data_IF_668888591329
#
_entry.id   IF_668888591329
#
_cell.length_a   1.000
_cell.length_b   1.000
_cell.length_c   1.000
_cell.angle_alpha   90.00
_cell.angle_beta   90.00
_cell.angle_gamma   90.00
#
_symmetry.space_group_name_H-M   'P 1'
#
loop_
_entity.id
_entity.type
_entity.pdbx_description
1 polymer ?
#
# COMPACT_ATOMS: atom_id res chain seq x y z
N UNK A 1 -14.29 -41.40 -36.20
CA UNK A 1 -13.02 -42.19 -35.76
C UNK A 1 -11.84 -41.18 -35.15
N UNK A 2 -12.07 -40.70 -34.14
CA UNK A 2 -11.07 -40.42 -33.21
C UNK A 2 -11.05 -38.56 -32.42
N UNK A 3 -11.94 -39.19 -31.07
CA UNK A 3 -11.94 -38.30 -30.27
C UNK A 3 -10.67 -38.74 -28.68
N UNK A 4 -10.02 -39.37 -28.55
CA UNK A 4 -9.44 -40.50 -27.58
C UNK A 4 -7.91 -40.30 -27.09
N UNK A 5 -7.05 -39.40 -27.73
CA UNK A 5 -6.10 -39.36 -27.64
C UNK A 5 -5.61 -37.58 -26.66
N UNK A 6 -6.39 -37.20 -27.05
CA UNK A 6 -6.02 -35.48 -26.34
C UNK A 6 -5.74 -35.39 -24.72
N UNK A 7 -6.80 -36.10 -24.34
CA UNK A 7 -6.85 -36.36 -22.53
C UNK A 7 -5.71 -36.86 -22.05
N UNK A 8 -4.86 -37.69 -22.33
CA UNK A 8 -3.13 -38.23 -21.21
C UNK A 8 -2.22 -37.28 -20.97
N UNK A 9 -1.97 -36.10 -22.52
CA UNK A 9 -0.66 -35.40 -22.24
C UNK A 9 -1.28 -34.08 -21.61
N UNK A 10 -2.47 -34.22 -20.84
CA UNK A 10 -2.54 -32.47 -20.27
C UNK A 10 -1.91 -32.36 -18.37
N UNK A 11 -2.35 -33.66 -18.02
CA UNK A 11 -2.45 -34.23 -16.78
C UNK A 11 -1.10 -33.85 -16.15
N UNK A 12 0.24 -34.89 -16.97
CA UNK A 12 1.40 -34.81 -16.21
C UNK A 12 2.24 -33.72 -16.99
N UNK A 13 2.00 -33.04 -17.36
CA UNK A 13 2.56 -31.72 -18.16
C UNK A 13 2.58 -30.54 -16.45
N UNK A 14 1.40 -30.80 -16.02
CA UNK A 14 0.42 -29.77 -15.02
C UNK A 14 1.10 -30.21 -13.75
N UNK A 15 2.10 -31.20 -13.45
CA UNK A 15 2.80 -31.83 -11.59
C UNK A 15 3.72 -30.71 -12.16
N UNK A 16 5.02 -30.71 -13.28
CA UNK A 16 6.23 -30.62 -13.24
C UNK A 16 6.15 -28.43 -13.00
N UNK A 17 5.52 -28.01 -13.64
CA UNK A 17 5.23 -26.89 -13.56
C UNK A 17 5.18 -25.90 -12.29
N UNK A 18 4.39 -26.70 -11.14
CA UNK A 18 3.87 -26.61 -9.63
C UNK A 18 5.26 -26.19 -8.70
N UNK A 19 6.22 -27.27 -8.98
CA UNK A 19 7.46 -27.25 -8.33
C UNK A 19 8.33 -26.42 -8.95
N UNK A 20 7.99 -26.31 -10.30
CA UNK A 20 9.23 -24.76 -10.79
C UNK A 20 8.22 -23.19 -9.85
N UNK A 21 6.83 -23.04 -10.36
CA UNK A 21 5.99 -22.34 -9.69
C UNK A 21 6.47 -22.35 -8.68
N UNK A 22 6.81 -23.04 -7.57
CA UNK A 22 7.01 -22.33 -6.13
C UNK A 22 8.68 -22.22 -5.92
N UNK A 23 9.59 -23.13 -6.26
CA UNK A 23 10.66 -22.89 -6.47
C UNK A 23 11.12 -21.61 -7.31
N UNK A 24 10.02 -20.99 -7.91
CA UNK A 24 10.83 -20.00 -8.78
C UNK A 24 9.91 -18.35 -8.06
N UNK A 25 8.98 -18.93 -7.35
CA UNK A 25 8.37 -18.16 -6.23
C UNK A 25 8.76 -17.41 -5.57
N UNK A 26 9.87 -18.46 -4.37
CA UNK A 26 11.00 -18.51 -3.83
C UNK A 26 12.07 -17.32 -3.62
N UNK A 27 12.69 -17.61 -5.33
CA UNK A 27 13.82 -16.81 -5.56
C UNK A 27 13.11 -15.57 -6.07
N UNK A 28 12.53 -15.27 -6.22
CA UNK A 28 11.72 -14.44 -7.25
C UNK A 28 11.37 -13.37 -6.07
N UNK A 29 11.23 -13.94 -4.66
CA UNK A 29 10.33 -12.85 -3.82
C UNK A 29 11.56 -12.46 -3.10
N UNK A 30 13.39 -12.72 -2.98
CA UNK A 30 13.62 -11.93 -1.79
C UNK A 30 14.44 -10.61 -3.27
N UNK A 31 14.49 -11.11 -4.06
CA UNK A 31 15.19 -10.17 -5.36
C UNK A 31 13.70 -9.14 -5.66
N UNK A 32 12.32 -9.71 -5.62
CA UNK A 32 11.15 -8.60 -5.68
C UNK A 32 10.87 -7.95 -4.58
N UNK A 33 11.84 -8.16 -3.39
CA UNK A 33 11.85 -7.52 -2.38
C UNK A 33 12.57 -6.61 -2.46
N UNK A 34 14.11 -7.04 -2.51
CA UNK A 34 15.09 -5.53 -2.86
C UNK A 34 14.77 -4.47 -3.77
N UNK A 35 13.97 -5.31 -4.56
CA UNK A 35 13.61 -3.98 -5.97
C UNK A 35 12.40 -3.25 -5.67
N UNK A 36 11.83 -4.02 -5.14
CA UNK A 36 9.88 -3.26 -4.49
C UNK A 36 10.72 -2.44 -3.26
N UNK A 37 11.44 -2.64 -2.57
CA UNK A 37 11.87 -1.81 -1.72
C UNK A 37 12.67 -0.77 -2.26
N UNK A 38 13.67 -0.66 -3.31
CA UNK A 38 14.01 0.21 -4.12
C UNK A 38 13.60 1.16 -4.86
N UNK A 39 12.75 0.26 -5.39
CA UNK A 39 11.49 1.14 -6.44
C UNK A 39 10.82 2.24 -5.39
N UNK A 40 10.17 1.63 -4.07
CA UNK A 40 9.42 2.08 -3.48
C UNK A 40 9.97 3.68 -3.27
N UNK A 41 11.23 3.37 -2.66
CA UNK A 41 12.30 4.69 -1.92
C UNK A 41 12.38 5.41 -3.42
N UNK A 42 12.54 5.16 -4.77
CA UNK A 42 12.67 5.88 -5.66
C UNK A 42 11.44 6.79 -6.20
N UNK A 43 10.22 5.99 -5.84
CA UNK A 43 8.89 6.43 -6.57
C UNK A 43 8.87 7.45 -5.58
N UNK A 44 8.70 7.15 -4.13
CA UNK A 44 8.16 8.24 -2.98
C UNK A 44 9.62 9.40 -3.08
N UNK A 45 10.54 9.54 -3.53
CA UNK A 45 11.29 10.47 -3.17
C UNK A 45 11.07 11.60 -4.53
N UNK A 46 10.94 11.00 -5.96
CA UNK A 46 10.15 11.50 -7.01
C UNK A 46 9.10 12.18 -7.03
N UNK A 47 7.89 11.35 -5.73
CA UNK A 47 6.86 11.45 -5.67
C UNK A 47 6.36 12.88 -4.60
N UNK A 48 7.83 12.95 -3.81
CA UNK A 48 8.29 14.00 -3.02
C UNK A 48 8.28 15.54 -3.56
N UNK A 49 9.37 15.61 -4.78
CA UNK A 49 9.84 16.22 -5.60
C UNK A 49 8.60 16.53 -6.71
N UNK A 50 7.95 15.94 -6.87
CA UNK A 50 6.83 16.56 -7.55
C UNK A 50 5.76 17.47 -7.07
N UNK A 51 5.75 17.39 -6.05
CA UNK A 51 4.48 17.80 -4.86
C UNK A 51 5.39 19.09 -4.32
N UNK A 52 6.47 19.67 -4.78
CA UNK A 52 7.75 20.58 -4.62
C UNK A 52 8.09 20.87 -3.47
N UNK A 53 8.38 19.58 -2.73
CA UNK A 53 8.85 19.61 -1.13
C UNK A 53 10.17 20.23 -0.73
N UNK A 54 10.66 20.92 -0.11
CA UNK A 54 12.12 21.09 -0.18
C UNK A 54 12.95 20.19 -0.04
N UNK A 55 14.36 20.10 -0.48
CA UNK A 55 15.48 19.38 -0.11
C UNK A 55 15.59 18.55 0.66
N UNK A 56 15.60 19.61 2.33
CA UNK A 56 15.22 18.87 3.81
C UNK A 56 14.66 17.22 3.74
N UNK A 57 13.51 17.93 3.01
CA UNK A 57 12.36 16.75 3.41
C UNK A 57 12.48 15.66 2.55
N UNK A 58 13.32 15.48 1.30
CA UNK A 58 12.96 14.13 0.78
C UNK A 58 13.35 12.95 1.13
N UNK A 59 14.90 12.73 1.86
CA UNK A 59 14.85 11.52 2.41
C UNK A 59 14.28 11.12 3.58
N UNK A 60 13.59 11.95 4.44
CA UNK A 60 12.67 11.16 5.43
C UNK A 60 11.19 11.16 4.66
N UNK A 61 11.27 11.65 3.82
CA UNK A 61 9.56 11.21 2.59
C UNK A 61 10.08 9.76 1.97
N UNK A 62 10.95 9.57 1.52
CA UNK A 62 11.42 7.94 0.71
C UNK A 62 11.54 6.84 2.04
N UNK A 63 11.95 7.29 2.74
CA UNK A 63 12.76 6.40 4.54
C UNK A 63 10.53 6.37 4.89
N UNK A 64 9.77 6.87 5.10
CA UNK A 64 8.20 6.85 4.90
C UNK A 64 7.61 5.65 3.93
N UNK A 65 8.26 5.71 2.51
CA UNK A 65 8.22 4.58 1.15
C UNK A 65 8.35 3.53 1.56
N UNK A 66 9.69 3.61 2.48
CA UNK A 66 10.29 2.12 2.55
C UNK A 66 9.44 1.85 3.74
N UNK A 67 9.41 1.82 4.64
CA UNK A 67 8.51 1.85 6.16
C UNK A 67 7.04 0.98 5.09
N UNK A 68 6.58 1.99 4.32
CA UNK A 68 5.32 1.64 3.70
C UNK A 68 5.34 0.17 3.37
N UNK A 69 6.65 0.17 2.27
CA UNK A 69 6.09 -1.16 1.69
C UNK A 69 6.79 -2.83 2.45
N UNK A 70 7.66 -2.38 3.03
CA UNK A 70 8.00 -3.01 4.16
C UNK A 70 6.69 -3.73 5.26
N UNK A 71 5.85 -3.19 5.92
CA UNK A 71 5.31 -2.96 6.44
C UNK A 71 3.61 -3.48 5.83
N UNK A 72 3.50 -3.36 4.64
CA UNK A 72 2.59 -3.94 3.53
C UNK A 72 3.11 -5.48 3.18
N UNK A 73 4.55 -5.79 2.84
CA UNK A 73 5.01 -7.38 2.61
C UNK A 73 4.68 -8.18 3.55
N UNK A 74 5.01 -7.79 5.09
CA UNK A 74 5.21 -8.72 5.94
C UNK A 74 3.82 -8.62 6.75
N UNK A 75 2.91 -7.63 6.42
CA UNK A 75 1.82 -8.79 6.91
C UNK A 75 0.68 -9.06 5.61
N UNK A 76 1.28 -9.01 4.30
CA UNK A 76 0.10 -8.97 3.11
C UNK A 76 0.15 -10.85 3.60
N UNK A 77 1.08 -11.64 4.19
CA UNK A 77 0.99 -13.38 4.39
C UNK A 77 -0.50 -13.47 5.39
N UNK A 78 -0.40 -12.76 6.20
CA UNK A 78 -1.17 -13.18 7.47
C UNK A 78 -2.44 -12.51 7.42
N UNK A 79 -2.66 -11.64 7.03
CA UNK A 79 -3.95 -10.23 7.10
C UNK A 79 -4.49 -10.00 5.76
N UNK A 80 -3.89 -10.57 4.48
CA UNK A 80 -4.49 -9.96 3.16
C UNK A 80 -5.28 -8.62 2.95
N UNK A 81 -6.06 -8.28 3.08
CA UNK A 81 -6.50 -6.77 2.70
C UNK A 81 -6.48 -6.25 3.82
N UNK A 82 -6.26 -6.54 4.53
CA UNK A 82 -6.04 -6.18 6.26
C UNK A 82 -4.56 -5.53 5.89
N UNK A 83 -3.83 -5.75 5.72
CA UNK A 83 -2.28 -5.58 5.17
C UNK A 83 -2.49 -3.94 5.22
N UNK A 84 -3.20 -3.54 4.00
CA UNK A 84 -3.37 -1.94 3.38
C UNK A 84 -3.54 -0.82 4.54
N UNK A 85 -4.74 -2.02 5.81
CA UNK A 85 -4.85 -1.03 6.68
C UNK A 85 -3.43 -0.60 7.82
N UNK A 86 -2.75 -1.70 8.12
CA UNK A 86 -1.42 -1.98 8.93
C UNK A 86 -0.78 -0.89 8.49
N UNK A 87 -0.15 -0.78 7.05
CA UNK A 87 0.79 -0.44 6.37
C UNK A 87 0.53 1.03 6.18
N UNK A 88 -0.63 1.48 6.03
CA UNK A 88 -1.69 3.22 6.01
C UNK A 88 -1.20 3.75 7.12
N UNK A 89 -1.81 2.57 8.54
CA UNK A 89 -1.59 2.92 10.34
C UNK A 89 0.20 3.81 10.34
N UNK A 90 0.95 2.49 9.82
CA UNK A 90 2.19 2.83 10.28
C UNK A 90 2.78 4.37 9.21
N UNK A 91 2.17 4.10 8.54
CA UNK A 91 2.55 5.47 7.01
C UNK A 91 2.09 6.92 8.08
N UNK A 92 0.99 7.01 8.47
CA UNK A 92 0.43 7.55 9.01
C UNK A 92 0.84 8.28 10.11
N UNK A 93 1.34 7.27 10.99
CA UNK A 93 2.01 7.65 12.25
C UNK A 93 3.39 8.16 11.72
N UNK A 94 4.06 7.51 11.04
CA UNK A 94 5.61 8.30 10.67
C UNK A 94 5.50 9.53 10.03
N UNK A 95 4.57 9.53 9.14
CA UNK A 95 4.51 11.12 9.01
C UNK A 95 3.63 12.05 10.06
N UNK A 96 3.00 11.88 10.70
CA UNK A 96 2.69 12.42 11.70
C UNK A 96 3.90 13.14 12.43
N UNK A 97 4.48 11.99 13.31
CA UNK A 97 5.95 12.05 13.70
C UNK A 97 6.82 12.80 13.45
N UNK A 98 7.10 12.88 11.95
CA UNK A 98 7.88 13.53 11.30
C UNK A 98 7.65 15.17 10.84
N UNK A 99 6.08 14.87 10.93
CA UNK A 99 5.54 16.35 10.89
C UNK A 99 6.04 17.72 12.00
N UNK A 100 6.07 17.09 13.04
CA UNK A 100 6.54 17.41 14.48
C UNK A 100 7.84 17.98 14.23
N UNK A 101 8.95 16.96 14.00
CA UNK A 101 10.00 17.08 13.86
C UNK A 101 10.63 18.05 13.03
N UNK A 102 10.17 18.19 11.80
CA UNK A 102 10.38 19.08 10.82
C UNK A 102 9.46 20.23 11.01
N UNK A 103 8.44 20.56 11.80
CA UNK A 103 7.36 21.78 11.75
C UNK A 103 7.07 22.27 10.56
N UNK A 104 6.25 20.74 9.82
CA UNK A 104 5.74 20.70 8.45
C UNK A 104 4.45 20.19 9.01
N UNK A 105 3.49 20.54 7.59
CA UNK A 105 2.30 20.08 7.35
C UNK A 105 2.46 18.29 6.99
N UNK A 106 1.87 17.63 7.71
CA UNK A 106 1.83 16.18 7.68
C UNK A 106 1.68 15.74 6.03
N UNK A 107 0.79 16.58 5.12
CA UNK A 107 1.08 16.40 4.08
C UNK A 107 2.05 15.77 3.02
N UNK A 108 3.07 16.72 3.64
CA UNK A 108 4.36 16.40 2.74
C UNK A 108 4.85 15.36 2.74
N UNK A 109 4.69 14.80 4.02
CA UNK A 109 5.29 13.43 4.47
C UNK A 109 4.61 12.33 4.02
N UNK A 110 3.02 12.31 4.15
CA UNK A 110 2.19 11.31 3.99
C UNK A 110 1.93 11.41 2.37
N UNK A 111 1.32 12.59 1.40
CA UNK A 111 1.23 12.54 0.26
C UNK A 111 2.43 11.25 -0.65
N UNK A 112 2.98 11.57 -0.73
CA UNK A 112 4.57 10.78 -1.29
C UNK A 112 4.27 9.54 -0.36
N UNK A 113 4.39 9.22 1.07
CA UNK A 113 5.07 7.82 1.62
C UNK A 113 4.09 6.59 1.40
N UNK A 114 2.76 6.79 1.08
CA UNK A 114 2.11 6.21 1.01
C UNK A 114 1.03 6.00 -0.86
N UNK A 115 2.10 6.48 -1.68
CA UNK A 115 1.63 5.88 -2.94
C UNK A 115 2.38 4.63 -3.17
N UNK A 116 3.31 3.90 -2.72
CA UNK A 116 3.29 2.50 -3.06
C UNK A 116 2.44 1.33 -2.85
N UNK A 117 1.31 1.74 -2.08
CA UNK A 117 0.48 1.03 -1.49
C UNK A 117 -1.11 1.74 -2.20
N UNK A 118 -1.38 2.62 -2.75
CA UNK A 118 -2.14 3.10 -3.42
C UNK A 118 -3.05 1.93 -4.55
N UNK A 119 -4.29 1.26 -4.08
CA UNK A 119 -4.43 0.24 -5.17
C UNK A 119 -5.32 1.30 -6.52
N UNK A 120 -4.34 1.76 -7.11
CA UNK A 120 -4.55 2.57 -8.80
C UNK A 120 -4.80 1.51 -9.60
N UNK A 121 -4.26 0.24 -9.58
CA UNK A 121 -4.89 -0.64 -10.62
C UNK A 121 -6.38 -1.14 -9.97
N UNK A 122 -6.32 -1.37 -8.92
CA UNK A 122 -7.98 -1.89 -8.89
C UNK A 122 -8.93 -0.74 -9.29
N UNK A 123 -8.62 0.38 -8.70
CA UNK A 123 -9.84 1.50 -9.64
C UNK A 123 -9.71 1.03 -11.11
N UNK A 124 -8.32 1.00 -11.76
CA UNK A 124 -8.24 1.18 -13.19
C UNK A 124 -8.92 -0.02 -13.83
N UNK A 125 -8.86 -1.18 -12.71
CA UNK A 125 -10.42 -2.24 -13.64
C UNK A 125 -11.35 -2.06 -13.35
N UNK A 126 -11.60 -1.48 -11.97
CA UNK A 126 -12.90 -1.25 -12.03
C UNK A 126 -13.72 -0.21 -13.42
N UNK A 127 -13.27 0.62 -13.24
CA UNK A 127 -13.73 1.62 -14.39
C UNK A 127 -13.58 1.05 -15.74
N UNK A 128 -12.52 0.21 -16.30
CA UNK A 128 -12.48 -0.70 -17.44
C UNK A 128 -13.28 -1.88 -17.53
N UNK A 129 -13.88 -2.44 -16.52
CA UNK A 129 -15.01 -3.62 -16.70
C UNK A 129 -16.62 -2.73 -16.57
N UNK A 130 -16.67 -1.86 -16.16
CA UNK A 130 -17.71 -1.05 -16.53
C UNK A 130 -18.03 -0.65 -18.14
N UNK A 131 -16.51 0.20 -18.24
CA UNK A 131 -16.93 0.24 -19.77
C UNK A 131 -17.38 -0.88 -20.98
N UNK A 132 -16.37 -1.77 -20.03
CA UNK A 132 -16.22 -2.97 -20.97
C UNK A 132 -17.87 -3.97 -20.88
N UNK A 133 -18.68 -3.25 -20.30
CA UNK A 133 -19.66 -3.90 -20.03
C UNK A 133 -19.94 -5.60 -19.36
N UNK A 134 -19.31 -5.82 -18.47
CA UNK A 134 -18.83 -7.00 -18.06
C UNK A 134 -19.09 -6.91 -16.12
N UNK A 135 -20.68 -6.83 -16.00
CA UNK A 135 -20.99 -6.56 -14.85
C UNK A 135 -20.61 -7.41 -13.69
N UNK A 136 -19.90 -8.80 -13.77
CA UNK A 136 -19.49 -9.55 -12.86
C UNK A 136 -18.42 -9.16 -12.66
N UNK A 137 -17.63 -8.91 -13.49
CA UNK A 137 -16.29 -8.42 -12.74
C UNK A 137 -15.90 -6.73 -12.45
N UNK A 138 -17.14 -5.99 -12.66
CA UNK A 138 -17.26 -4.80 -12.53
C UNK A 138 -17.68 -5.11 -10.71
N UNK A 139 -18.71 -5.69 -10.50
CA UNK A 139 -19.36 -5.84 -9.18
C UNK A 139 -17.96 -5.90 -8.23
N UNK A 140 -16.99 -7.68 -8.55
CA UNK A 140 -15.84 -7.44 -7.94
C UNK A 140 -14.72 -6.40 -7.69
N UNK A 141 -14.74 -6.03 -8.68
CA UNK A 141 -13.45 -5.14 -8.45
C UNK A 141 -13.75 -3.43 -7.62
N UNK A 142 -15.36 -3.61 -7.26
CA UNK A 142 -15.92 -2.37 -7.65
C UNK A 142 -15.80 -2.70 -5.67
N UNK A 143 -16.28 -3.55 -5.23
CA UNK A 143 -16.39 -4.08 -3.77
C UNK A 143 -14.74 -4.31 -2.81
N UNK A 144 -13.60 -4.70 -3.84
CA UNK A 144 -12.17 -5.05 -3.49
C UNK A 144 -11.80 -3.24 -3.31
N UNK A 145 -12.28 -2.36 -4.30
CA UNK A 145 -11.67 -1.28 -4.39
C UNK A 145 -12.23 -0.18 -3.07
N UNK A 146 -13.49 -0.50 -2.84
CA UNK A 146 -14.58 0.10 -1.86
C UNK A 146 -13.89 -0.16 -0.09
N UNK A 147 -13.62 -1.17 -0.19
CA UNK A 147 -12.89 -2.11 1.02
C UNK A 147 -11.59 -1.80 1.16
N UNK A 148 -10.74 -1.88 0.41
CA UNK A 148 -9.36 -1.32 0.43
C UNK A 148 -8.93 0.25 0.44
N UNK A 149 -10.56 1.13 0.01
CA UNK A 149 -10.00 2.59 0.25
C UNK A 149 -10.81 3.04 1.47
N UNK A 150 -11.58 2.01 2.26
CA UNK A 150 -12.14 2.65 3.36
C UNK A 150 -11.11 1.60 4.26
N UNK A 151 -10.04 0.78 4.08
CA UNK A 151 -9.29 0.73 5.28
C UNK A 151 -8.26 1.69 5.38
N UNK A 152 -8.07 2.09 4.54
CA UNK A 152 -6.71 3.40 4.36
C UNK A 152 -7.15 4.28 4.79
N UNK A 153 -8.94 4.84 4.52
CA UNK A 153 -9.39 5.95 4.89
C UNK A 153 -9.45 6.21 6.50
N UNK A 154 -10.17 4.80 7.27
CA UNK A 154 -10.12 4.17 8.67
C UNK A 154 -8.62 4.90 8.97
N UNK A 155 -7.53 4.04 8.57
CA UNK A 155 -6.58 4.14 9.15
C UNK A 155 -6.15 5.72 9.14
N UNK A 156 -6.21 6.16 8.40
CA UNK A 156 -5.38 7.80 8.79
C UNK A 156 -6.55 8.58 9.71
N UNK A 157 -7.60 8.58 9.66
CA UNK A 157 -9.00 8.85 10.33
C UNK A 157 -8.26 8.77 11.77
N UNK A 158 -7.84 7.39 11.88
CA UNK A 158 -7.84 6.82 13.83
C UNK A 158 -6.69 7.90 13.95
N UNK A 159 -5.59 7.70 13.24
CA UNK A 159 -4.21 8.20 13.82
C UNK A 159 -4.43 9.74 14.01
N UNK A 160 -5.36 10.75 12.83
CA UNK A 160 -5.47 11.81 13.04
C UNK A 160 -6.19 12.39 14.16
N UNK A 161 -7.11 11.44 14.46
CA UNK A 161 -8.06 11.51 15.81
C UNK A 161 -7.03 11.53 17.36
N UNK A 162 -6.33 10.63 16.99
CA UNK A 162 -5.26 10.62 18.15
C UNK A 162 -4.75 11.73 18.62
N UNK A 163 -4.10 12.33 17.25
CA UNK A 163 -3.05 13.01 17.48
C UNK A 163 -3.43 14.43 17.83
N UNK A 164 -4.86 14.68 17.24
CA UNK A 164 -5.63 15.98 17.58
C UNK A 164 -6.02 15.95 18.71
N UNK A 165 -6.93 14.54 19.44
CA UNK A 165 -7.27 14.66 20.52
C UNK A 165 -5.89 15.20 21.54
N UNK A 166 -4.72 14.51 21.31
CA UNK A 166 -3.53 15.50 21.90
C UNK A 166 -3.07 15.99 22.30
N UNK A 167 -3.54 17.27 21.19
CA UNK A 167 -3.26 18.28 20.91
C UNK A 167 -4.13 19.47 21.81
N UNK A 168 -5.39 19.00 21.81
CA UNK A 168 -6.62 19.62 22.56
C UNK A 168 -6.43 19.13 24.18
N UNK A 169 -6.35 18.46 24.70
CA UNK A 169 -6.20 18.17 25.82
C UNK A 169 -4.70 18.91 26.35
N UNK A 170 -3.98 18.63 25.91
CA UNK A 170 -2.78 19.59 26.28
C UNK A 170 -2.57 21.43 26.08
N UNK A 171 -3.41 22.08 25.36
CA UNK A 171 -3.76 23.04 24.91
C UNK A 171 -4.79 23.78 26.28
N UNK A 172 -5.58 22.65 26.82
CA UNK A 172 -7.08 22.92 27.64
C UNK A 172 -5.91 22.78 29.24
N UNK A 173 -5.20 22.06 29.29
CA UNK A 173 -4.23 22.27 30.48
C UNK A 173 -3.63 22.86 30.47
N UNK A 174 -2.50 23.53 29.62
CA UNK A 174 -1.70 24.98 29.77
C UNK A 174 -2.88 26.33 29.93
N UNK A 175 -4.20 26.20 29.91
CA UNK A 175 -5.37 27.08 29.63
C UNK A 175 -5.87 27.06 30.98
N UNK A 176 -6.01 25.78 31.74
CA UNK A 176 -5.95 25.87 33.13
C UNK A 176 -4.99 26.42 34.49
N UNK A 177 -3.35 26.45 33.39
CA UNK A 177 -2.38 27.03 34.66
C UNK A 177 -2.28 28.23 34.59
N UNK A 178 -2.81 28.77 33.61
CA UNK A 178 -2.30 30.19 33.56
C UNK A 178 -3.57 31.32 34.26
#
# INVERSE_FOLDING_TARGET
>A
MCRSCYHCSFYCVRSSRRAYFIRRRELNFMMSLIVAIISSFVAVYAGAIMINAPKKFLIPAGIGGLICWIAYFLLLPITGMLANFYASLLVALYSQLMARVYKTPVTMFFIPGFLPIVPGLAIFRCVYFYISGNAIKFNQYLSETIQIATLIALAIFIIDALFKSNKRIVSLYKKQKK
#
